data_IF_101079954199
#
_entry.id   IF_101079954199
#
_cell.length_a   1.000
_cell.length_b   1.000
_cell.length_c   1.000
_cell.angle_alpha   90.00
_cell.angle_beta   90.00
_cell.angle_gamma   90.00
#
_symmetry.space_group_name_H-M   'P 1'
#
loop_
_entity.id
_entity.type
_entity.pdbx_description
1 polymer ?
#
# COMPACT_ATOMS: atom_id res chain seq x y z
N UNK A 1 -9.21 10.75 -6.13
CA UNK A 1 -10.10 9.21 -4.64
C UNK A 1 -9.57 9.83 -3.12
N UNK A 2 -10.23 8.77 -2.38
CA UNK A 2 -9.49 9.08 -1.13
C UNK A 2 -8.56 8.00 -0.68
N UNK A 3 -7.48 8.51 0.43
CA UNK A 3 -7.01 7.94 0.91
C UNK A 3 -7.55 6.76 2.35
N UNK A 4 -6.97 6.12 3.01
CA UNK A 4 -6.92 5.81 3.93
C UNK A 4 -6.21 5.27 5.37
N UNK A 5 -6.49 5.64 6.67
CA UNK A 5 -5.65 5.68 7.79
C UNK A 5 -6.23 4.82 9.01
N UNK A 6 -5.25 3.53 9.48
CA UNK A 6 -6.35 3.10 10.09
C UNK A 6 -5.61 2.01 10.25
N UNK A 7 -5.97 0.69 11.65
CA UNK A 7 -6.27 -0.53 11.82
C UNK A 7 -6.82 -1.19 10.78
N UNK A 8 -6.09 -2.52 10.21
CA UNK A 8 -7.08 -3.50 9.47
C UNK A 8 -8.45 -3.75 9.60
N UNK A 9 -9.72 -3.28 9.31
CA UNK A 9 -11.06 -3.51 9.87
C UNK A 9 -11.55 -2.07 10.35
N UNK A 10 -10.51 -1.27 10.67
CA UNK A 10 -11.29 0.00 10.73
C UNK A 10 -10.26 1.62 10.22
N UNK A 11 -10.05 1.30 8.95
CA UNK A 11 -9.78 2.73 8.12
C UNK A 11 -10.64 3.74 8.23
N UNK A 12 -9.67 4.97 8.49
CA UNK A 12 -10.77 6.20 8.26
C UNK A 12 -10.20 6.65 6.91
N UNK A 13 -11.30 7.17 5.85
CA UNK A 13 -11.49 7.57 4.96
C UNK A 13 -11.41 8.74 4.99
N UNK A 14 -9.30 9.61 4.44
CA UNK A 14 -9.61 10.79 4.46
C UNK A 14 -9.57 11.41 2.75
N UNK A 15 -10.42 12.32 3.07
CA UNK A 15 -10.80 13.02 2.07
C UNK A 15 -9.50 14.38 1.65
N UNK A 16 -8.66 14.68 1.16
CA UNK A 16 -8.16 15.64 0.20
C UNK A 16 -8.55 16.55 -0.97
N UNK A 17 -8.22 17.58 -0.51
CA UNK A 17 -9.04 18.34 -2.09
C UNK A 17 -7.32 19.25 -2.78
N UNK A 18 -6.55 18.54 -1.93
CA UNK A 18 -4.98 18.99 -2.59
C UNK A 18 -4.06 17.74 -2.87
N UNK A 19 -3.32 18.22 -3.57
CA UNK A 19 -1.95 16.71 -4.00
C UNK A 19 -1.20 16.53 -2.68
N UNK A 20 -1.33 15.72 -2.29
CA UNK A 20 -0.30 15.19 -0.97
C UNK A 20 0.89 15.17 -1.56
N UNK A 21 1.67 16.08 -0.22
CA UNK A 21 3.22 15.94 -0.60
C UNK A 21 3.69 14.83 -0.07
N UNK A 22 4.40 14.06 -0.56
CA UNK A 22 5.16 13.29 0.04
C UNK A 22 6.86 13.53 -0.10
N UNK A 23 7.57 13.70 1.20
CA UNK A 23 9.06 13.61 1.28
C UNK A 23 9.71 12.26 1.41
N UNK A 24 10.17 11.79 0.51
CA UNK A 24 11.06 10.55 0.37
C UNK A 24 12.26 10.56 0.68
N UNK A 25 13.21 10.17 2.35
CA UNK A 25 14.44 10.86 2.42
C UNK A 25 15.83 10.47 1.35
N UNK A 26 16.91 11.02 1.77
CA UNK A 26 17.68 10.99 1.07
C UNK A 26 17.86 9.27 0.41
N UNK A 27 18.62 9.14 -0.60
CA UNK A 27 18.64 7.71 -0.80
C UNK A 27 20.11 7.20 -0.32
N UNK A 28 20.57 7.90 -0.18
CA UNK A 28 22.29 7.69 0.90
C UNK A 28 22.79 9.01 1.37
N UNK A 29 23.39 8.73 2.11
CA UNK A 29 24.31 9.64 3.06
C UNK A 29 25.77 9.62 2.74
N UNK A 30 26.35 10.71 2.13
CA UNK A 30 28.10 10.64 1.37
C UNK A 30 28.68 11.54 2.77
N UNK A 31 29.50 10.69 3.41
CA UNK A 31 30.36 10.22 4.48
C UNK A 31 32.14 10.76 3.55
N UNK A 32 32.60 11.78 3.82
CA UNK A 32 34.19 11.87 3.66
C UNK A 32 34.57 11.49 4.58
N UNK A 33 35.82 10.51 4.19
CA UNK A 33 36.85 10.02 5.68
C UNK A 33 37.37 10.87 5.32
N UNK A 34 38.49 11.19 6.47
CA UNK A 34 40.20 11.99 6.30
C UNK A 34 40.64 11.36 5.36
N UNK A 35 40.76 9.97 4.64
CA UNK A 35 41.27 9.07 3.66
C UNK A 35 41.00 9.64 2.43
N UNK A 36 40.77 10.49 2.32
CA UNK A 36 39.99 11.15 0.92
C UNK A 36 38.91 9.71 0.32
N UNK A 37 38.34 8.78 0.92
CA UNK A 37 37.60 8.12 0.45
C UNK A 37 36.52 7.73 0.45
N UNK A 38 35.54 8.32 -0.55
CA UNK A 38 34.20 8.49 0.09
C UNK A 38 33.33 7.35 0.03
N UNK A 39 32.53 7.21 1.48
CA UNK A 39 31.89 6.04 1.52
C UNK A 39 30.33 6.40 1.16
N UNK A 40 29.47 5.43 0.74
CA UNK A 40 28.42 5.65 0.47
C UNK A 40 27.11 4.86 1.05
N UNK A 41 26.90 5.11 1.65
CA UNK A 41 25.94 4.26 2.30
C UNK A 41 24.59 4.29 1.94
N UNK A 42 24.26 3.05 1.38
CA UNK A 42 23.04 3.32 0.32
C UNK A 42 21.85 2.44 1.17
N UNK A 43 20.65 3.40 1.78
CA UNK A 43 19.73 2.25 2.53
C UNK A 43 18.58 1.90 1.30
N UNK A 44 18.65 0.51 1.59
CA UNK A 44 17.09 0.08 0.38
C UNK A 44 16.16 0.92 0.38
N UNK A 45 15.62 1.11 -1.04
CA UNK A 45 14.00 2.42 -1.29
C UNK A 45 12.99 1.69 0.18
N UNK A 46 13.15 0.29 0.20
CA UNK A 46 12.03 -0.61 1.46
C UNK A 46 12.48 0.08 2.98
N UNK A 47 13.83 0.51 3.08
CA UNK A 47 13.47 0.82 4.53
C UNK A 47 13.90 2.64 4.54
N UNK A 48 13.79 2.95 3.58
CA UNK A 48 13.36 4.59 3.71
C UNK A 48 11.68 5.05 4.60
N UNK A 49 12.10 5.78 5.77
CA UNK A 49 10.87 6.59 5.89
C UNK A 49 10.40 7.72 5.47
N UNK A 50 9.25 7.27 4.62
CA UNK A 50 8.54 8.82 4.28
C UNK A 50 7.47 9.28 5.08
N UNK A 51 7.59 10.46 4.52
CA UNK A 51 6.63 11.87 5.25
C UNK A 51 5.57 11.95 4.28
N UNK A 52 4.44 12.22 4.89
CA UNK A 52 3.29 12.81 4.19
C UNK A 52 2.78 13.58 4.77
N UNK A 53 3.01 15.14 3.61
CA UNK A 53 2.04 15.86 4.38
C UNK A 53 0.73 16.81 3.87
N UNK A 54 -0.54 16.56 4.72
CA UNK A 54 -1.70 16.63 3.86
C UNK A 54 -2.68 17.77 4.37
N UNK A 55 -3.32 18.50 3.97
CA UNK A 55 -4.62 19.14 4.39
C UNK A 55 -5.82 18.17 4.01
N UNK A 56 -6.63 17.93 4.88
CA UNK A 56 -8.40 17.81 4.95
C UNK A 56 -8.91 18.72 5.19
N UNK A 57 -9.49 18.88 4.63
CA UNK A 57 -10.93 20.11 4.82
C UNK A 57 -11.90 19.29 4.28
N UNK A 58 -13.50 19.16 5.27
CA UNK A 58 -14.91 18.59 5.23
C UNK A 58 -15.56 18.95 6.39
N UNK A 59 -16.72 19.09 6.24
CA UNK A 59 -17.96 18.94 7.71
C UNK A 59 -17.42 18.08 8.51
N UNK A 60 -17.48 18.61 9.62
CA UNK A 60 -17.25 18.09 11.06
C UNK A 60 -17.79 16.34 11.19
N UNK A 61 -18.61 15.97 10.33
CA UNK A 61 -18.89 14.53 9.93
C UNK A 61 -17.91 13.80 9.19
N UNK A 62 -17.47 14.36 8.45
CA UNK A 62 -16.34 13.50 7.52
C UNK A 62 -15.12 13.62 7.70
N UNK A 63 -14.76 14.82 9.17
CA UNK A 63 -13.61 14.95 9.70
C UNK A 63 -13.04 14.48 10.85
N UNK A 64 -14.15 14.20 11.85
CA UNK A 64 -14.23 13.63 13.00
C UNK A 64 -13.95 12.04 13.01
N UNK A 65 -14.07 11.39 12.74
CA UNK A 65 -13.11 9.95 12.33
C UNK A 65 -11.61 9.92 12.27
N UNK A 66 -11.03 11.03 11.98
CA UNK A 66 -9.56 11.22 11.80
C UNK A 66 -9.03 12.28 13.06
N UNK A 67 -10.04 13.22 13.41
CA UNK A 67 -10.22 13.81 14.51
C UNK A 67 -9.86 13.05 15.87
N UNK A 68 -10.80 12.33 16.04
CA UNK A 68 -10.91 10.89 16.86
C UNK A 68 -9.53 10.07 16.97
N UNK A 69 -9.11 9.72 16.00
CA UNK A 69 -7.30 8.64 15.83
C UNK A 69 -6.76 9.94 16.28
N UNK A 70 -6.23 10.96 15.78
CA UNK A 70 -5.63 11.78 16.42
C UNK A 70 -5.40 12.49 17.83
N UNK A 71 -6.73 12.36 18.12
CA UNK A 71 -7.24 12.32 19.92
C UNK A 71 -7.03 11.27 20.54
N UNK A 72 -6.40 9.64 20.03
CA UNK A 72 -6.25 8.81 20.68
C UNK A 72 -7.44 7.88 20.97
N UNK A 73 -8.29 7.78 20.34
CA UNK A 73 -9.40 7.42 20.33
C UNK A 73 -9.44 5.77 19.94
N UNK A 74 -8.69 5.52 19.41
CA UNK A 74 -8.51 4.52 18.53
C UNK A 74 -7.02 3.91 19.15
N UNK A 75 -5.93 4.16 20.17
CA UNK A 75 -4.66 3.78 20.38
C UNK A 75 -3.94 4.53 20.07
N UNK A 76 -2.98 4.67 20.06
CA UNK A 76 -1.49 5.52 19.91
C UNK A 76 -1.14 5.21 18.36
N UNK A 77 -1.30 3.76 17.75
CA UNK A 77 -0.63 3.59 16.46
C UNK A 77 0.50 2.64 16.45
N UNK A 78 1.15 1.81 15.76
CA UNK A 78 1.19 2.97 14.69
C UNK A 78 0.23 1.84 13.41
N UNK A 79 -0.63 3.04 12.75
CA UNK A 79 -1.42 2.48 11.70
C UNK A 79 -1.07 1.86 10.52
N UNK A 80 -1.95 1.81 9.34
CA UNK A 80 -1.56 2.02 8.41
C UNK A 80 -1.80 3.29 7.43
N UNK A 81 -1.48 2.91 6.19
CA UNK A 81 -1.60 4.54 5.22
C UNK A 81 -1.55 4.00 3.99
N UNK A 82 -2.59 4.60 3.10
CA UNK A 82 -2.77 3.93 1.90
C UNK A 82 -3.76 5.57 1.02
N UNK A 83 -2.45 6.01 0.73
CA UNK A 83 -2.14 7.59 0.03
C UNK A 83 -3.86 6.75 -1.40
N UNK A 84 -3.93 8.22 -1.70
CA UNK A 84 -4.87 7.92 -2.97
C UNK A 84 -4.45 7.71 -4.11
N UNK A 85 -3.00 8.21 -4.78
CA UNK A 85 -1.85 7.47 -5.01
C UNK A 85 -1.68 6.15 -5.36
N UNK A 86 -1.54 5.81 -4.30
CA UNK A 86 -1.27 4.31 -4.00
C UNK A 86 -2.03 3.27 -4.02
N UNK A 87 -3.42 4.02 -4.41
CA UNK A 87 -4.50 3.19 -4.28
C UNK A 87 -4.94 2.97 -5.82
N UNK A 88 -4.63 3.66 -6.81
CA UNK A 88 -4.26 3.60 -8.04
C UNK A 88 -3.47 3.11 -8.76
N UNK A 89 -1.96 3.21 -7.76
CA UNK A 89 -0.36 2.73 -8.52
C UNK A 89 0.37 1.49 -8.17
N UNK A 90 0.01 1.03 -6.88
CA UNK A 90 0.46 0.11 -6.29
C UNK A 90 0.31 -0.13 -4.67
N UNK A 91 -0.89 -0.40 -3.91
CA UNK A 91 -1.19 -0.52 -2.56
C UNK A 91 -0.49 -1.37 -1.74
N UNK A 92 0.59 -2.41 -2.33
CA UNK A 92 1.87 -3.32 -1.44
C UNK A 92 2.73 -2.06 -0.64
N UNK A 93 3.38 -2.45 0.28
CA UNK A 93 4.44 -1.76 0.68
C UNK A 93 5.53 -1.89 -0.52
N UNK A 94 6.43 -1.00 -0.18
CA UNK A 94 7.97 -1.20 -0.81
C UNK A 94 8.56 -2.43 -0.80
N UNK A 95 8.76 -3.15 0.40
CA UNK A 95 9.19 -3.96 0.50
C UNK A 95 8.59 -5.60 0.14
N UNK A 96 7.16 -5.55 0.00
CA UNK A 96 6.08 -6.53 -0.45
C UNK A 96 6.31 -6.03 -1.83
N UNK A 97 6.08 -4.93 -2.54
CA UNK A 97 6.07 -4.99 -4.20
C UNK A 97 7.09 -5.57 -4.78
N UNK A 98 8.54 -4.78 -4.09
CA UNK A 98 9.97 -5.52 -4.79
C UNK A 98 10.28 -7.51 -4.16
N UNK A 99 9.49 -7.81 -3.58
CA UNK A 99 9.45 -9.10 -2.46
C UNK A 99 10.46 -9.17 -1.85
N UNK A 100 11.11 -8.04 -1.06
CA UNK A 100 12.19 -7.73 -0.26
C UNK A 100 11.86 -8.74 0.90
N UNK A 101 13.25 -9.64 1.26
CA UNK A 101 13.32 -10.64 2.66
C UNK A 101 12.91 -12.37 2.01
N UNK A 102 12.50 -12.17 0.68
CA UNK A 102 11.82 -13.22 0.15
C UNK A 102 12.20 -14.08 -1.15
N UNK A 103 12.78 -12.67 -1.70
CA UNK A 103 13.58 -12.71 -3.18
C UNK A 103 15.26 -13.66 -2.87
N UNK A 104 14.44 -14.63 -3.86
CA UNK A 104 15.77 -15.69 -3.66
C UNK A 104 16.10 -16.42 -5.15
N UNK A 105 15.50 -15.88 -6.22
CA UNK A 105 15.57 -16.40 -7.60
C UNK A 105 16.63 -15.19 -8.83
N UNK A 106 17.27 -13.97 -7.54
CA UNK A 106 18.07 -13.25 -8.35
C UNK A 106 17.47 -12.43 -9.25
N UNK A 107 17.81 -11.95 -10.67
CA UNK A 107 16.87 -10.96 -11.31
C UNK A 107 16.59 -11.30 -12.43
N UNK A 108 15.30 -10.83 -12.71
CA UNK A 108 14.77 -11.39 -14.17
C UNK A 108 14.35 -10.02 -14.90
N UNK A 109 13.85 -10.12 -16.56
CA UNK A 109 13.32 -8.45 -17.02
C UNK A 109 11.96 -9.02 -16.78
N UNK A 110 11.41 -8.24 -16.22
CA UNK A 110 9.46 -8.16 -16.31
C UNK A 110 9.22 -7.73 -17.44
N UNK A 111 8.00 -8.25 -17.42
CA UNK A 111 6.95 -7.96 -18.66
C UNK A 111 5.98 -6.86 -17.99
N UNK A 112 5.85 -6.49 -16.92
CA UNK A 112 4.78 -5.46 -16.84
C UNK A 112 5.38 -3.95 -16.02
N UNK A 113 6.79 -4.02 -15.87
CA UNK A 113 7.53 -3.26 -15.26
C UNK A 113 9.42 -3.18 -15.60
N UNK A 114 10.31 -2.65 -14.82
CA UNK A 114 11.45 -2.60 -15.25
C UNK A 114 12.28 -3.77 -15.40
N UNK A 115 12.87 -3.89 -16.16
CA UNK A 115 14.20 -5.07 -16.54
C UNK A 115 14.76 -5.38 -15.54
N UNK A 116 15.61 -6.52 -15.06
CA UNK A 116 15.88 -6.46 -13.97
C UNK A 116 15.17 -6.39 -12.71
N UNK A 117 14.15 -7.18 -12.32
CA UNK A 117 13.26 -7.08 -11.49
C UNK A 117 13.80 -7.81 -10.35
N UNK A 118 13.70 -7.80 -8.92
CA UNK A 118 14.29 -8.87 -8.35
C UNK A 118 13.10 -10.11 -7.82
N UNK A 119 13.48 -11.31 -8.21
CA UNK A 119 12.70 -12.31 -8.26
C UNK A 119 12.56 -13.65 -6.95
N UNK A 120 11.18 -13.99 -6.94
CA UNK A 120 11.17 -15.75 -6.45
C UNK A 120 11.60 -16.23 -7.32
N UNK A 121 12.46 -17.58 -7.20
CA UNK A 121 12.50 -19.07 -7.90
C UNK A 121 11.66 -20.12 -7.15
N UNK A 122 10.98 -20.70 -7.70
CA UNK A 122 9.79 -21.73 -7.96
C UNK A 122 9.31 -22.04 -5.71
N UNK A 123 8.21 -22.59 -6.00
CA UNK A 123 7.58 -22.96 -4.63
C UNK A 123 6.35 -22.06 -4.78
N UNK A 124 5.85 -21.87 -3.46
CA UNK A 124 4.76 -21.29 -2.66
C UNK A 124 5.44 -20.18 -2.12
N UNK A 125 4.35 -18.93 -2.33
CA UNK A 125 4.84 -17.78 -1.49
C UNK A 125 3.68 -16.78 -1.02
N UNK A 126 3.49 -16.78 0.04
CA UNK A 126 2.41 -15.43 0.74
C UNK A 126 3.26 -13.93 0.60
N UNK A 127 3.09 -13.09 -0.80
CA UNK A 127 3.49 -11.63 -1.25
C UNK A 127 2.55 -11.13 -0.02
N UNK A 128 1.66 -11.09 0.31
CA UNK A 128 0.94 -10.50 0.99
C UNK A 128 0.16 -11.00 2.17
N UNK A 129 -0.19 -10.80 3.19
CA UNK A 129 -1.12 -11.58 4.11
C UNK A 129 -2.59 -10.88 4.59
N UNK A 130 -2.28 -9.29 4.49
CA UNK A 130 -3.60 -8.89 4.40
C UNK A 130 -3.30 -7.53 3.93
N UNK A 131 -3.40 -7.15 2.90
CA UNK A 131 -3.47 -5.69 1.85
C UNK A 131 -4.98 -5.33 2.06
N UNK A 132 -5.24 -3.62 2.67
CA UNK A 132 -6.13 -3.49 3.04
C UNK A 132 -7.26 -3.08 1.79
N UNK A 133 -8.74 -3.65 1.59
CA UNK A 133 -9.39 -3.31 0.45
C UNK A 133 -10.49 -2.45 1.36
N UNK A 134 -11.33 -1.31 0.53
CA UNK A 134 -12.09 -0.91 0.89
C UNK A 134 -13.58 -1.94 0.40
N UNK A 135 -14.93 -2.01 1.05
CA UNK A 135 -15.65 -2.95 0.56
C UNK A 135 -16.54 -2.51 -0.48
N UNK A 136 -16.78 -3.28 -1.57
CA UNK A 136 -17.32 -2.63 -2.59
C UNK A 136 -16.36 -2.07 -3.24
N UNK A 137 -15.10 -1.75 -3.70
CA UNK A 137 -14.08 -1.29 -4.42
C UNK A 137 -13.86 -2.78 -5.09
N UNK A 138 -13.98 -2.39 -6.30
CA UNK A 138 -12.72 -3.23 -7.15
C UNK A 138 -11.16 -3.23 -6.61
N UNK A 139 -11.07 -4.70 -6.99
CA UNK A 139 -9.51 -4.63 -6.38
C UNK A 139 -8.87 -5.85 -7.64
N UNK A 140 -7.42 -5.22 -8.35
CA UNK A 140 -7.37 -5.84 -9.35
C UNK A 140 -5.42 -6.87 -8.55
N UNK A 141 -5.08 -7.29 -8.76
CA UNK A 141 -3.61 -7.83 -8.23
C UNK A 141 -3.22 -8.58 -9.54
N UNK A 142 -1.76 -8.16 -9.86
CA UNK A 142 -0.99 -8.58 -11.18
C UNK A 142 0.34 -9.11 -10.61
N UNK A 143 1.15 -10.19 -11.05
CA UNK A 143 2.39 -10.42 -10.71
C UNK A 143 2.94 -10.43 -12.30
N UNK A 144 4.16 -10.59 -12.50
CA UNK A 144 4.87 -11.45 -13.66
C UNK A 144 5.79 -12.64 -13.36
N UNK A 145 5.19 -13.84 -13.95
CA UNK A 145 5.42 -14.81 -13.62
C UNK A 145 6.10 -15.74 -15.13
N UNK A 146 6.48 -16.85 -14.47
CA UNK A 146 6.78 -18.07 -15.62
C UNK A 146 6.52 -19.65 -15.02
N UNK A 147 6.20 -20.34 -15.83
CA UNK A 147 5.60 -21.76 -15.34
C UNK A 147 4.26 -21.63 -14.77
N UNK A 148 3.84 -22.96 -14.11
CA UNK A 148 2.39 -23.24 -13.42
C UNK A 148 2.13 -22.68 -12.70
N UNK A 149 1.68 -21.27 -12.67
CA UNK A 149 1.73 -20.49 -12.23
C UNK A 149 0.12 -19.99 -11.63
N UNK A 150 -0.05 -20.52 -10.16
CA UNK A 150 -1.14 -20.11 -9.34
C UNK A 150 -1.50 -19.27 -8.71
N UNK A 151 -2.09 -17.90 -9.07
CA UNK A 151 -2.54 -16.85 -7.96
C UNK A 151 -4.02 -16.90 -7.55
N UNK A 152 -3.29 -16.40 -6.47
CA UNK A 152 -4.71 -16.73 -5.12
C UNK A 152 -4.83 -15.47 -4.47
N UNK A 153 -6.22 -15.18 -4.24
CA UNK A 153 -6.53 -14.35 -3.71
C UNK A 153 -7.78 -14.68 -2.61
N UNK A 154 -7.45 -14.35 -1.51
CA UNK A 154 -8.49 -14.89 -0.37
C UNK A 154 -8.67 -13.43 0.32
N UNK A 155 -9.93 -12.88 0.29
CA UNK A 155 -10.37 -12.31 1.00
C UNK A 155 -10.47 -12.73 2.83
N UNK A 156 -10.40 -11.61 3.77
CA UNK A 156 -9.89 -11.87 5.04
C UNK A 156 -10.40 -11.01 5.60
N UNK A 157 -10.69 -11.58 6.92
CA UNK A 157 -11.54 -10.24 8.17
C UNK A 157 -10.12 -9.58 8.89
N UNK A 158 -10.69 -8.80 9.64
CA UNK A 158 -9.87 -8.28 10.73
C UNK A 158 -8.81 -9.88 11.39
N UNK A 159 -9.39 -10.16 11.83
CA UNK A 159 -8.86 -11.44 12.53
C UNK A 159 -7.75 -12.20 11.21
N UNK A 160 -7.70 -11.85 9.79
CA UNK A 160 -6.79 -12.80 9.19
C UNK A 160 -7.64 -14.06 8.12
N UNK A 161 -8.97 -13.99 9.17
CA UNK A 161 -9.50 -15.28 8.50
C UNK A 161 -9.71 -15.26 7.08
N UNK A 162 -10.16 -16.16 6.46
CA UNK A 162 -11.24 -16.26 5.41
C UNK A 162 -12.42 -15.58 5.03
N UNK A 163 -12.85 -15.48 4.09
CA UNK A 163 -14.22 -14.27 3.91
C UNK A 163 -14.24 -14.68 2.46
N UNK A 164 -16.01 -15.81 2.56
CA UNK A 164 -15.98 -16.16 1.31
C UNK A 164 -15.06 -16.92 0.24
N UNK A 165 -15.30 -16.98 -0.91
CA UNK A 165 -14.54 -17.92 -1.46
C UNK A 165 -13.03 -17.41 -2.44
N UNK A 166 -12.35 -17.79 -2.27
CA UNK A 166 -10.61 -17.30 -2.90
C UNK A 166 -11.10 -17.36 -4.67
N UNK A 167 -10.71 -16.04 -5.12
CA UNK A 167 -10.38 -16.17 -6.55
C UNK A 167 -9.07 -16.76 -6.86
N UNK A 168 -8.98 -17.61 -7.83
CA UNK A 168 -7.86 -18.62 -8.49
C UNK A 168 -7.65 -18.24 -9.61
N UNK A 169 -6.57 -17.35 -10.21
CA UNK A 169 -6.23 -17.75 -11.38
C UNK A 169 -4.73 -18.36 -11.95
N UNK A 170 -4.99 -19.08 -13.08
CA UNK A 170 -3.39 -19.98 -13.26
C UNK A 170 -3.22 -19.60 -14.66
N UNK A 171 -2.23 -19.85 -14.69
CA UNK A 171 -1.07 -19.85 -16.36
C UNK A 171 -0.12 -20.69 -16.56
N UNK A 172 -0.12 -21.55 -17.22
CA UNK A 172 0.27 -22.59 -17.87
C UNK A 172 1.68 -21.94 -19.14
N UNK A 173 2.90 -21.40 -18.57
CA UNK A 173 3.50 -20.30 -19.66
C UNK A 173 5.17 -20.89 -18.90
N UNK A 174 5.78 -21.12 -19.82
CA UNK A 174 7.48 -21.42 -19.97
C UNK A 174 8.11 -19.98 -19.78
N UNK A 175 7.56 -19.06 -20.55
CA UNK A 175 7.68 -17.11 -20.52
C UNK A 175 7.47 -16.98 -19.48
N UNK A 176 8.13 -15.61 -19.25
CA UNK A 176 7.57 -14.50 -18.20
C UNK A 176 6.33 -13.89 -18.81
N UNK A 177 5.52 -13.89 -18.18
CA UNK A 177 4.22 -13.19 -18.09
C UNK A 177 3.35 -12.67 -17.46
N UNK A 178 2.29 -11.99 -18.08
CA UNK A 178 1.80 -10.55 -16.46
C UNK A 178 0.78 -11.68 -16.48
N UNK A 179 0.32 -11.88 -15.14
CA UNK A 179 -0.95 -12.69 -14.70
C UNK A 179 -1.74 -12.06 -13.58
N UNK A 180 -2.61 -11.29 -14.19
CA UNK A 180 -3.83 -10.13 -13.73
C UNK A 180 -5.03 -11.15 -12.92
N UNK A 181 -5.87 -10.77 -11.76
CA UNK A 181 -6.81 -11.10 -11.05
C UNK A 181 -7.67 -9.98 -10.44
N UNK A 182 -8.60 -9.99 -11.01
CA UNK A 182 -9.60 -8.93 -10.28
C UNK A 182 -10.72 -9.59 -9.72
N UNK A 183 -11.26 -9.10 -8.34
CA UNK A 183 -12.18 -8.98 -7.85
C UNK A 183 -13.05 -7.99 -8.01
N UNK A 184 -14.16 -7.62 -8.56
CA UNK A 184 -14.90 -6.31 -8.84
C UNK A 184 -15.53 -5.76 -8.18
N UNK A 185 -16.22 -6.62 -7.08
CA UNK A 185 -16.60 -6.09 -5.71
C UNK A 185 -15.91 -6.58 -5.07
N UNK A 186 -14.92 -6.17 -3.96
CA UNK A 186 -14.77 -6.78 -2.41
C UNK A 186 -15.75 -6.72 -1.44
N UNK A 187 -15.79 -7.98 -1.24
CA UNK A 187 -16.73 -8.71 -0.06
C UNK A 187 -17.09 -7.28 1.06
N UNK A 188 -18.14 -7.38 1.70
CA UNK A 188 -18.76 -6.38 2.70
C UNK A 188 -17.75 -6.90 4.32
N UNK A 189 -17.99 -8.11 4.25
CA UNK A 189 -17.69 -8.84 5.29
C UNK A 189 -16.06 -9.35 5.26
N UNK A 190 -15.15 -8.71 4.24
CA UNK A 190 -13.69 -8.90 3.96
C UNK A 190 -13.18 -7.01 4.31
N UNK A 191 -11.70 -7.03 5.14
CA UNK A 191 -11.60 -5.99 5.07
C UNK A 191 -10.14 -5.75 4.63
N UNK A 192 -9.77 -7.28 3.99
CA UNK A 192 -7.96 -7.05 3.38
C UNK A 192 -8.21 -8.42 3.02
N UNK A 193 -7.23 -8.63 1.89
CA UNK A 193 -6.65 -9.55 0.86
C UNK A 193 -5.30 -10.10 1.20
N UNK A 194 -5.68 -11.44 1.43
CA UNK A 194 -4.17 -12.28 1.39
C UNK A 194 -3.79 -12.63 0.00
N UNK A 195 -2.65 -12.56 -0.36
CA UNK A 195 -1.93 -12.71 -1.64
C UNK A 195 -1.06 -13.78 -1.80
N UNK A 196 -1.68 -15.07 -2.36
CA UNK A 196 -0.93 -16.25 -2.78
C UNK A 196 -0.59 -16.87 -4.04
N UNK A 197 0.93 -17.08 -4.34
CA UNK A 197 1.18 -17.97 -5.97
C UNK A 197 2.11 -19.07 -5.67
N UNK A 198 1.71 -19.93 -5.90
CA UNK A 198 2.55 -21.01 -5.96
C UNK A 198 2.58 -21.69 -7.47
N UNK A 199 4.14 -22.65 -8.09
CA UNK A 199 3.78 -23.53 -9.11
C UNK A 199 4.75 -22.67 -10.00
N UNK A 200 4.82 -21.23 -9.55
CA UNK A 200 5.87 -20.86 -10.64
C UNK A 200 7.79 -21.27 -10.95
N UNK A 201 8.12 -21.22 -11.32
CA UNK A 201 9.57 -21.05 -11.71
C UNK A 201 10.31 -19.89 -11.14
N UNK A 202 9.41 -18.63 -11.84
CA UNK A 202 10.38 -17.41 -11.70
C UNK A 202 8.98 -16.79 -11.04
N UNK A 203 9.04 -15.56 -10.34
CA UNK A 203 7.74 -14.74 -9.49
C UNK A 203 8.62 -13.36 -9.64
N UNK A 204 7.93 -12.47 -10.55
CA UNK A 204 8.54 -11.34 -9.49
C UNK A 204 7.49 -9.75 -9.65
N UNK A 205 7.26 -8.56 -9.27
CA UNK A 205 6.90 -7.38 -10.04
C UNK A 205 5.34 -7.74 -9.27
N UNK A 206 4.95 -7.72 -7.87
CA UNK A 206 3.71 -7.77 -7.58
C UNK A 206 3.18 -6.68 -7.01
N UNK A 207 1.47 -6.42 -7.27
CA UNK A 207 1.33 -4.81 -7.77
C UNK A 207 -0.15 -5.25 -6.89
N UNK A 208 -0.83 -4.12 -6.56
CA UNK A 208 -2.52 -4.12 -6.40
C UNK A 208 -2.60 -3.06 -6.00
N UNK A 209 -3.85 -2.95 -6.87
CA UNK A 209 -4.61 -1.40 -7.13
C UNK A 209 -6.56 -1.46 -6.77
N UNK A 210 -6.82 -0.49 -6.74
CA UNK A 210 -8.15 -0.53 -6.07
C UNK A 210 -8.87 0.17 -7.42
N UNK A 211 -8.16 -0.90 -8.41
CA UNK A 211 -8.85 -0.36 -9.86
C UNK A 211 -9.62 -2.07 -10.75
N UNK A 212 -10.22 -1.47 -11.71
CA UNK A 212 -10.64 -3.21 -12.60
C UNK A 212 -9.26 -3.56 -13.20
N UNK A 213 -8.34 -2.71 -13.64
CA UNK A 213 -7.16 -3.05 -14.28
C UNK A 213 -5.64 -2.84 -13.18
N UNK A 214 -4.87 -3.27 -13.69
CA UNK A 214 -3.38 -2.88 -13.05
C UNK A 214 -2.85 -2.37 -13.99
N UNK A 215 -2.53 -0.89 -13.75
CA UNK A 215 -1.77 -0.35 -14.43
C UNK A 215 0.15 -0.58 -14.93
N UNK A 216 1.12 0.48 -15.95
CA UNK A 216 2.13 -0.37 -15.60
C UNK A 216 3.16 -0.26 -13.96
N UNK A 217 3.78 -1.76 -13.73
CA UNK A 217 4.40 -1.77 -12.37
C UNK A 217 4.58 -0.75 -12.03
N UNK A 218 4.56 -0.06 -10.80
CA UNK A 218 5.23 0.74 -9.63
C UNK A 218 5.51 -0.04 -8.75
N UNK A 219 6.93 0.60 -7.60
CA UNK A 219 6.60 0.43 -6.36
C UNK A 219 5.71 0.52 -5.58
N UNK A 220 5.07 -0.03 -4.14
CA UNK A 220 4.58 -0.10 -3.25
C UNK A 220 4.71 1.19 -2.77
N UNK A 221 3.49 1.87 -2.80
CA UNK A 221 3.04 3.15 -2.00
C UNK A 221 2.41 3.04 -0.50
N UNK A 222 1.82 1.80 -0.14
CA UNK A 222 1.40 1.11 0.80
C UNK A 222 2.00 1.79 1.60
N UNK A 223 2.27 2.19 3.13
CA UNK A 223 2.47 1.76 4.38
C UNK A 223 2.11 1.06 5.24
N UNK A 224 2.22 0.49 6.27
CA UNK A 224 1.88 -0.85 7.04
C UNK A 224 1.88 0.26 8.85
N UNK A 225 3.09 0.74 8.90
CA UNK A 225 3.40 1.29 10.49
C UNK A 225 3.88 2.67 9.95
N UNK A 226 2.54 3.95 10.32
CA UNK A 226 2.78 5.10 10.43
C UNK A 226 2.07 5.42 11.91
N UNK A 227 2.74 6.86 11.78
CA UNK A 227 1.91 7.73 13.50
C UNK A 227 1.33 8.93 12.41
N UNK A 228 1.11 9.49 13.61
CA UNK A 228 0.15 10.91 13.06
C UNK A 228 1.34 11.98 14.29
N UNK A 229 2.53 12.92 13.63
CA UNK A 229 3.41 13.31 14.28
C UNK A 229 2.82 14.84 14.70
N UNK A 230 2.48 15.28 13.82
CA UNK A 230 1.12 16.15 14.18
C UNK A 230 0.25 16.33 13.57
N UNK A 231 -0.96 17.20 14.05
CA UNK A 231 -1.95 17.61 13.70
C UNK A 231 -2.83 19.10 14.41
N UNK A 232 -2.97 19.46 13.63
CA UNK A 232 -3.50 21.04 13.78
C UNK A 232 -4.82 21.51 12.82
N UNK A 233 -5.55 21.59 13.35
CA UNK A 233 -7.15 21.97 13.33
C UNK A 233 -7.35 23.09 13.24
N UNK A 234 -7.92 24.05 12.29
CA UNK A 234 -8.45 25.23 12.39
C UNK A 234 -10.25 24.90 11.85
N UNK A 235 -10.88 25.50 12.70
CA UNK A 235 -12.42 25.77 12.09
C UNK A 235 -12.41 27.02 11.65
N UNK A 236 -12.99 26.60 10.02
CA UNK A 236 -12.92 27.88 8.96
C UNK A 236 -14.31 28.54 8.99
N UNK A 237 -15.51 28.15 9.04
CA UNK A 237 -16.89 28.30 9.16
C UNK A 237 -17.74 27.17 9.60
N UNK A 238 -18.73 27.79 9.94
CA UNK A 238 -19.79 27.54 10.63
C UNK A 238 -21.34 27.97 9.61
N UNK A 239 -21.83 26.80 9.04
CA UNK A 239 -22.82 26.61 8.31
C UNK A 239 -24.21 26.85 9.18
N UNK A 240 -24.89 28.01 9.46
CA UNK A 240 -25.73 28.33 10.16
C UNK A 240 -27.29 27.23 9.88
N UNK A 241 -27.46 26.73 8.66
CA UNK A 241 -28.82 26.22 7.70
C UNK A 241 -28.12 24.75 8.03
N UNK A 242 -27.25 24.04 8.27
CA UNK A 242 -26.74 22.68 8.73
C UNK A 242 -26.61 22.40 9.75
N UNK A 243 -26.58 23.47 10.64
CA UNK A 243 -25.78 23.10 12.05
C UNK A 243 -24.35 22.38 12.10
N UNK A 244 -23.44 22.46 10.66
CA UNK A 244 -22.23 21.74 10.64
C UNK A 244 -21.55 22.70 10.90
N UNK A 245 -20.01 22.66 11.33
CA UNK A 245 -19.20 22.95 11.26
C UNK A 245 -17.88 22.31 10.10
N UNK A 246 -17.55 23.40 9.23
CA UNK A 246 -16.10 23.09 8.50
C UNK A 246 -14.79 23.42 9.13
N UNK A 247 -14.35 22.60 9.12
CA UNK A 247 -12.72 22.17 9.73
C UNK A 247 -11.90 21.71 8.32
N UNK A 248 -10.60 22.63 8.41
CA UNK A 248 -9.60 22.46 8.01
C UNK A 248 -8.79 21.10 9.21
N UNK A 249 -7.85 20.41 8.61
CA UNK A 249 -6.88 19.78 9.82
C UNK A 249 -5.43 19.31 8.51
N UNK A 250 -4.76 20.13 9.54
CA UNK A 250 -3.18 19.52 8.54
C UNK A 250 -2.60 18.57 9.74
N UNK A 251 -2.17 17.65 8.74
CA UNK A 251 -1.38 16.14 9.20
C UNK A 251 -0.24 16.29 8.62
N UNK A 252 0.65 16.09 9.66
CA UNK A 252 2.10 15.21 8.78
C UNK A 252 2.07 13.96 9.61
N UNK A 253 2.31 12.62 8.65
CA UNK A 253 2.53 11.28 8.60
C UNK A 253 3.85 10.79 8.40
N UNK A 254 4.12 10.13 9.59
CA UNK A 254 5.34 9.44 9.25
C UNK A 254 5.69 7.88 9.19
N UNK A 255 6.23 7.46 8.55
CA UNK A 255 6.40 5.87 8.76
C UNK A 255 7.30 5.60 9.57
N UNK A 256 6.93 4.48 10.19
CA UNK A 256 8.22 4.26 11.44
C UNK A 256 8.06 2.58 11.21
N UNK A 257 9.20 2.10 11.12
CA UNK A 257 9.73 0.59 10.66
C UNK A 257 10.73 0.20 11.34
#
# INVERSE_FOLDING_TARGET
>A
MAGYIGELGRMHKILWPTPVKVTNPTRYEVQSAPSRRWAFVTTPAWARRREWSLDVSGTNREVTGLVQLVAGAFGSGPWRFISDEAAVTNVLTPAESMLAGIANGGFADGVGGPAAASCVGGGEVVIAQSVPVPAGSPVTVSVDAAGDTVLTLQPVNAAGRPVGNARVERAQRQVMHRLQVTIPVFPAAAVGLKITASGYTTLCLPQVVWLDSCPRWDVGAGADSVIVEEATTTYTEHEFWTQDTWRTMSLTIKEVG
#
